data_IF_690130245997
#
_entry.id   IF_690130245997
#
_cell.length_a   1.000
_cell.length_b   1.000
_cell.length_c   1.000
_cell.angle_alpha   90.00
_cell.angle_beta   90.00
_cell.angle_gamma   90.00
#
_symmetry.space_group_name_H-M   'P 1'
#
loop_
_entity.id
_entity.type
_entity.pdbx_description
1 polymer ?
#
# COMPACT_ATOMS: atom_id res chain seq x y z
N UNK A 1 -4.40 -39.42 -9.51
CA UNK A 1 -5.72 -39.76 -8.91
C UNK A 1 -6.33 -38.28 -8.73
N UNK A 2 -5.50 -37.13 -8.34
CA UNK A 2 -5.90 -35.83 -7.65
C UNK A 2 -6.86 -34.97 -9.30
N UNK A 3 -6.08 -35.38 -10.28
CA UNK A 3 -6.84 -34.82 -11.14
C UNK A 3 -8.18 -36.09 -12.62
N UNK A 4 -8.64 -36.35 -11.41
CA UNK A 4 -9.58 -37.69 -12.11
C UNK A 4 -11.05 -36.55 -12.08
N UNK A 5 -11.15 -36.74 -13.50
CA UNK A 5 -12.62 -35.87 -13.72
C UNK A 5 -13.93 -36.08 -12.86
N UNK A 6 -14.39 -34.95 -12.25
CA UNK A 6 -15.64 -35.05 -11.75
C UNK A 6 -16.55 -36.16 -11.70
N UNK A 7 -16.92 -37.03 -10.58
CA UNK A 7 -18.33 -37.89 -11.06
C UNK A 7 -17.41 -38.96 -11.29
N UNK A 8 -16.49 -39.30 -12.08
CA UNK A 8 -15.30 -40.72 -12.08
C UNK A 8 -15.20 -41.31 -11.01
N UNK A 9 -15.11 -42.95 -10.75
CA UNK A 9 -15.10 -43.71 -9.88
C UNK A 9 -13.50 -43.46 -9.13
N UNK A 10 -12.84 -43.46 -9.71
CA UNK A 10 -11.36 -42.94 -9.58
C UNK A 10 -11.34 -41.67 -8.45
N UNK A 11 -12.27 -40.41 -9.09
CA UNK A 11 -12.26 -39.23 -8.20
C UNK A 11 -13.25 -39.84 -6.87
N UNK A 12 -14.15 -40.56 -6.95
CA UNK A 12 -15.20 -41.56 -6.12
C UNK A 12 -14.06 -41.98 -4.78
N UNK A 13 -13.57 -43.00 -5.19
CA UNK A 13 -12.30 -43.22 -4.22
C UNK A 13 -11.18 -42.54 -3.58
N UNK A 14 -10.62 -41.80 -4.72
CA UNK A 14 -9.82 -40.87 -3.54
C UNK A 14 -10.60 -39.69 -2.75
N UNK A 15 -11.60 -39.11 -2.95
CA UNK A 15 -12.33 -38.51 -2.21
C UNK A 15 -12.43 -39.78 -0.75
N UNK A 16 -12.67 -40.84 -1.31
CA UNK A 16 -13.51 -41.84 0.08
C UNK A 16 -12.42 -42.64 0.36
N UNK A 17 -10.62 -42.51 -0.06
CA UNK A 17 -9.71 -42.20 0.61
C UNK A 17 -9.09 -41.44 1.26
N UNK A 18 -9.05 -39.97 0.70
CA UNK A 18 -8.68 -38.78 1.58
C UNK A 18 -9.58 -39.01 2.89
N UNK A 19 -11.02 -38.79 3.19
CA UNK A 19 -11.83 -39.20 4.06
C UNK A 19 -11.85 -40.30 4.88
N UNK A 20 -11.20 -41.26 4.47
CA UNK A 20 -10.93 -42.14 5.29
C UNK A 20 -10.46 -42.04 6.56
N UNK A 21 -9.05 -41.51 6.66
CA UNK A 21 -8.44 -41.33 7.66
C UNK A 21 -8.07 -39.59 7.73
N UNK A 22 -8.85 -38.94 8.16
CA UNK A 22 -8.80 -37.27 7.73
C UNK A 22 -8.02 -36.46 9.03
N UNK A 23 -7.98 -37.46 10.00
CA UNK A 23 -6.51 -36.62 11.03
C UNK A 23 -5.73 -36.92 10.64
N UNK A 24 -5.04 -38.10 10.01
CA UNK A 24 -3.61 -38.41 9.24
C UNK A 24 -3.27 -37.41 8.26
N UNK A 25 -4.08 -36.64 7.08
CA UNK A 25 -4.29 -35.70 6.37
C UNK A 25 -4.13 -34.23 6.84
N UNK A 26 -4.78 -34.04 8.10
CA UNK A 26 -4.99 -32.56 8.51
C UNK A 26 -3.74 -32.58 9.27
N UNK A 27 -2.94 -33.70 10.02
CA UNK A 27 -1.64 -33.65 10.29
C UNK A 27 -0.70 -33.46 10.17
N UNK A 28 -0.92 -34.32 8.58
CA UNK A 28 0.53 -33.59 7.93
C UNK A 28 0.05 -32.82 7.19
N UNK A 29 -0.72 -31.87 6.40
CA UNK A 29 -0.97 -30.71 5.86
C UNK A 29 -1.13 -29.26 6.58
N UNK A 30 -2.03 -29.96 7.96
CA UNK A 30 -1.96 -28.74 8.56
C UNK A 30 -1.00 -28.58 10.28
N UNK A 31 0.09 -27.46 9.47
CA UNK A 31 0.93 -27.35 10.59
C UNK A 31 0.92 -25.87 10.82
N UNK A 32 1.14 -25.63 12.28
CA UNK A 32 0.88 -24.30 12.73
C UNK A 32 1.97 -23.02 12.23
N UNK A 33 3.19 -23.27 11.67
CA UNK A 33 3.67 -22.78 10.83
C UNK A 33 2.63 -21.89 9.47
N UNK A 34 1.97 -22.37 9.12
CA UNK A 34 0.72 -21.88 7.44
C UNK A 34 0.45 -20.63 7.77
N UNK A 35 0.17 -20.29 9.62
CA UNK A 35 -0.92 -19.30 10.31
C UNK A 35 -0.14 -18.23 10.47
N UNK A 36 1.13 -18.24 10.88
CA UNK A 36 2.27 -17.42 11.39
C UNK A 36 2.45 -16.78 10.08
N UNK A 37 2.92 -14.82 10.04
CA UNK A 37 3.22 -14.46 9.79
C UNK A 37 4.81 -14.11 9.38
N UNK A 38 5.80 -15.32 9.85
CA UNK A 38 6.61 -15.52 9.53
C UNK A 38 6.93 -16.39 8.37
N UNK A 39 5.60 -17.02 7.99
CA UNK A 39 5.64 -17.72 6.79
C UNK A 39 6.29 -16.49 5.74
N UNK A 40 5.45 -15.10 5.79
CA UNK A 40 5.66 -14.39 4.79
C UNK A 40 6.83 -13.96 5.07
N UNK A 41 7.56 -13.91 5.91
CA UNK A 41 9.10 -13.23 5.66
C UNK A 41 9.73 -13.67 5.13
N UNK A 42 10.11 -15.46 4.47
CA UNK A 42 10.68 -15.70 3.92
C UNK A 42 10.56 -15.07 2.45
N UNK A 43 10.00 -14.51 1.79
CA UNK A 43 9.69 -13.79 0.47
C UNK A 43 9.70 -12.41 0.71
N UNK A 44 8.52 -11.97 1.18
CA UNK A 44 8.69 -10.31 1.67
C UNK A 44 9.72 -9.84 2.76
N UNK A 45 11.13 -10.44 3.02
CA UNK A 45 11.82 -9.37 3.28
C UNK A 45 13.15 -10.26 2.12
N UNK A 46 13.54 -9.30 1.28
CA UNK A 46 14.41 -9.62 0.01
C UNK A 46 15.98 -9.09 0.18
N UNK A 47 16.83 -9.81 0.03
CA UNK A 47 18.49 -9.48 0.09
C UNK A 47 19.15 -9.13 -1.03
N UNK A 48 19.87 -8.20 -1.58
CA UNK A 48 20.68 -8.11 -2.36
C UNK A 48 21.04 -9.16 -2.71
N UNK A 49 21.48 -9.94 -3.86
CA UNK A 49 23.01 -11.02 -4.33
C UNK A 49 24.20 -10.40 -3.56
N UNK A 50 25.14 -11.00 -3.05
CA UNK A 50 26.23 -10.60 -2.78
C UNK A 50 26.46 -10.06 -1.57
N UNK A 51 26.04 -8.58 -1.57
CA UNK A 51 25.83 -7.90 -0.16
C UNK A 51 25.21 -8.26 0.90
N UNK A 52 24.32 -9.00 0.58
CA UNK A 52 23.04 -9.40 1.56
C UNK A 52 22.31 -8.20 2.05
N UNK A 53 22.77 -6.93 1.43
CA UNK A 53 21.79 -5.66 1.90
C UNK A 53 20.68 -5.87 1.50
N UNK A 54 19.82 -5.20 2.63
CA UNK A 54 18.11 -5.47 2.55
C UNK A 54 17.61 -4.70 1.57
N UNK A 55 17.05 -4.94 1.18
CA UNK A 55 16.23 -3.99 -0.09
C UNK A 55 14.91 -4.17 0.06
N UNK A 56 14.25 -4.90 0.30
CA UNK A 56 13.04 -5.07 0.44
C UNK A 56 12.49 -5.71 2.13
N UNK A 57 11.89 -5.11 3.08
CA UNK A 57 12.14 -5.30 4.52
C UNK A 57 10.79 -4.99 4.89
N UNK A 58 9.48 -5.91 4.02
CA UNK A 58 7.88 -5.49 4.38
C UNK A 58 7.37 -6.08 5.47
N UNK A 59 8.10 -7.35 6.16
CA UNK A 59 8.31 -8.71 7.33
C UNK A 59 8.47 -7.33 8.74
N UNK A 60 9.93 -6.95 8.18
CA UNK A 60 10.37 -5.80 9.86
C UNK A 60 9.53 -4.61 9.41
N UNK A 61 9.21 -4.13 8.71
CA UNK A 61 8.62 -2.84 9.11
C UNK A 61 7.13 -3.63 9.94
N UNK A 62 6.72 -4.35 8.90
CA UNK A 62 5.04 -4.96 9.93
C UNK A 62 5.53 -5.18 11.60
N UNK A 63 6.24 -6.15 11.57
CA UNK A 63 7.20 -6.53 13.36
C UNK A 63 6.61 -5.20 14.25
N UNK A 64 7.31 -3.91 13.29
CA UNK A 64 7.98 -2.77 14.42
C UNK A 64 5.94 -2.14 14.58
N UNK A 65 4.69 -2.70 13.77
CA UNK A 65 3.56 -1.61 14.03
C UNK A 65 2.70 -2.55 14.97
N UNK A 66 1.76 -1.79 15.30
CA UNK A 66 0.57 -1.36 16.12
C UNK A 66 0.11 -3.04 15.57
N UNK A 67 0.25 -3.55 14.65
CA UNK A 67 -0.81 -4.55 14.03
C UNK A 67 0.07 -5.82 14.51
N UNK A 68 1.15 -5.68 14.74
CA UNK A 68 2.30 -6.91 15.57
C UNK A 68 2.13 -6.70 17.02
N UNK A 69 2.38 -5.75 17.69
CA UNK A 69 2.83 -5.45 18.80
C UNK A 69 1.61 -4.78 19.68
N UNK A 70 0.32 -4.62 19.25
CA UNK A 70 -1.01 -3.93 20.01
C UNK A 70 -1.36 -4.88 21.09
N UNK A 71 -1.16 -4.24 22.48
CA UNK A 71 -1.45 -5.03 23.23
C UNK A 71 -2.92 -5.86 23.65
N UNK A 72 -3.84 -5.10 22.73
CA UNK A 72 -5.04 -5.63 22.78
C UNK A 72 -4.98 -6.47 21.53
N UNK A 73 -5.48 -7.74 21.48
CA UNK A 73 -4.98 -8.84 20.86
C UNK A 73 -6.25 -8.22 19.49
N UNK A 74 -7.23 -7.93 19.74
CA UNK A 74 -8.28 -7.56 18.93
C UNK A 74 -8.28 -6.48 17.93
N UNK A 75 -7.04 -5.72 18.41
CA UNK A 75 -6.19 -4.80 17.47
C UNK A 75 -5.19 -5.49 16.09
N UNK A 76 -4.62 -6.54 16.78
CA UNK A 76 -3.82 -7.04 16.08
C UNK A 76 -3.96 -7.55 14.40
N UNK A 77 -3.14 -7.33 13.74
CA UNK A 77 -3.44 -7.73 12.67
C UNK A 77 -2.33 -8.93 11.51
N UNK A 78 -1.98 -10.06 11.35
CA UNK A 78 -1.03 -10.75 10.83
C UNK A 78 -1.38 -10.21 8.82
N UNK A 79 -0.36 -10.57 7.85
CA UNK A 79 -0.26 -9.87 6.65
C UNK A 79 -1.97 -11.21 6.25
N UNK A 80 -1.54 -12.21 6.64
CA UNK A 80 -3.04 -13.54 6.55
C UNK A 80 -4.47 -12.40 6.91
N UNK A 81 -4.50 -12.15 7.82
CA UNK A 81 -5.78 -11.47 7.94
C UNK A 81 -6.17 -10.08 6.74
N UNK A 82 -5.29 -9.61 6.43
CA UNK A 82 -5.78 -8.93 5.12
C UNK A 82 -5.18 -9.21 4.12
N UNK A 83 -4.41 -10.02 3.08
CA UNK A 83 -3.91 -10.41 2.22
C UNK A 83 -4.59 -11.43 1.86
N UNK A 84 -5.67 -12.23 2.93
CA UNK A 84 -5.80 -13.54 2.48
C UNK A 84 -7.41 -13.37 2.55
N UNK A 85 -8.03 -12.07 2.81
CA UNK A 85 -9.15 -11.81 3.61
C UNK A 85 -9.89 -11.66 2.19
N UNK A 86 -11.65 -12.41 2.78
CA UNK A 86 -12.28 -12.45 1.30
C UNK A 86 -13.27 -11.21 0.99
N UNK A 87 -12.88 -9.75 1.83
CA UNK A 87 -13.02 -8.59 1.45
C UNK A 87 -11.95 -7.65 1.74
N UNK A 88 -11.10 -7.49 0.44
CA UNK A 88 -9.83 -6.68 0.99
C UNK A 88 -10.22 -5.05 1.14
N UNK A 89 -9.50 -4.56 2.12
CA UNK A 89 -9.51 -3.03 2.18
C UNK A 89 -10.82 -3.22 3.90
N UNK A 90 -10.95 -4.04 4.28
CA UNK A 90 -12.16 -3.84 5.21
C UNK A 90 -11.06 -3.89 6.70
N UNK A 91 -9.87 -3.20 6.74
CA UNK A 91 -9.29 -3.53 7.76
C UNK A 91 -8.24 -5.22 8.52
N UNK A 92 -8.99 -5.92 7.70
CA UNK A 92 -8.87 -7.33 8.52
C UNK A 92 -9.56 -8.12 8.92
N UNK A 93 -10.78 -6.88 9.13
CA UNK A 93 -11.77 -7.75 9.73
C UNK A 93 -12.28 -8.91 9.11
N UNK A 94 -12.76 -10.03 10.29
CA UNK A 94 -13.30 -11.38 9.79
C UNK A 94 -14.75 -11.15 9.04
N UNK A 95 -14.01 -12.18 7.32
CA UNK A 95 -15.49 -12.26 6.79
C UNK A 95 -15.75 -14.18 6.74
N UNK A 96 -17.13 -14.16 7.92
CA UNK A 96 -17.48 -15.55 7.88
C UNK A 96 -17.96 -16.28 6.42
N UNK A 97 -17.31 -17.49 6.67
CA UNK A 97 -17.92 -18.70 5.52
C UNK A 97 -17.02 -19.84 5.31
N UNK A 98 -17.70 -20.63 4.24
CA UNK A 98 -17.04 -21.65 3.90
C UNK A 98 -16.27 -22.07 3.00
N UNK A 99 -15.21 -22.58 3.47
CA UNK A 99 -13.85 -23.09 2.41
C UNK A 99 -14.56 -24.08 1.24
N UNK A 100 -15.05 -24.94 1.24
CA UNK A 100 -15.49 -26.37 0.30
C UNK A 100 -17.10 -25.82 0.65
N UNK A 101 -17.71 -26.47 -0.48
CA UNK A 101 -19.29 -26.95 -1.01
C UNK A 101 -19.21 -28.21 0.79
N UNK A 102 -20.39 -28.19 1.32
CA UNK A 102 -20.82 -28.40 2.88
C UNK A 102 -19.54 -28.54 3.86
N UNK A 103 -18.55 -27.55 3.84
CA UNK A 103 -17.62 -27.29 4.84
C UNK A 103 -18.18 -26.79 6.17
N UNK A 104 -17.14 -27.26 7.43
CA UNK A 104 -17.72 -25.99 8.22
C UNK A 104 -17.45 -24.98 7.78
N UNK A 105 -19.13 -24.04 8.52
CA UNK A 105 -18.94 -22.70 8.42
C UNK A 105 -17.73 -22.28 9.90
N UNK A 106 -16.95 -20.96 8.95
CA UNK A 106 -15.74 -20.41 9.47
C UNK A 106 -16.48 -18.94 9.87
N UNK A 107 -16.06 -18.63 11.35
CA UNK A 107 -15.74 -17.06 11.79
C UNK A 107 -15.09 -16.30 10.75
N UNK A 108 -13.73 -16.66 10.77
CA UNK A 108 -13.17 -16.20 9.31
C UNK A 108 -12.10 -16.82 8.32
N UNK A 109 -12.83 -16.67 7.08
CA UNK A 109 -12.44 -17.81 6.08
C UNK A 109 -11.39 -16.52 5.76
N UNK A 110 -10.64 -17.52 4.57
CA UNK A 110 -9.46 -17.21 4.32
C UNK A 110 -9.32 -17.42 2.42
N UNK A 111 -9.19 -16.57 1.70
CA UNK A 111 -8.72 -16.73 0.07
C UNK A 111 -7.22 -17.09 -0.03
N UNK A 112 -6.98 -17.57 -1.14
CA UNK A 112 -5.55 -17.49 -1.44
C UNK A 112 -5.24 -16.84 -2.62
N UNK A 113 -5.82 -15.81 -2.86
CA UNK A 113 -5.42 -14.73 -3.94
C UNK A 113 -4.57 -13.50 -3.89
N UNK A 114 -3.82 -13.60 -2.55
CA UNK A 114 -2.69 -13.06 -1.83
C UNK A 114 -2.79 -11.58 -2.54
N UNK A 115 -3.75 -11.30 -2.54
CA UNK A 115 -4.08 -9.62 -2.93
C UNK A 115 -3.17 -8.40 -2.16
N UNK A 116 -2.58 -7.65 -3.45
CA UNK A 116 -1.36 -6.81 -3.37
C UNK A 116 -1.94 -5.86 -4.01
N UNK A 117 -0.71 -4.83 -4.18
CA UNK A 117 -0.99 -3.63 -4.83
C UNK A 117 -0.72 -3.76 -6.35
N UNK A 118 -0.49 -4.91 -7.59
CA UNK A 118 -0.20 -5.20 -8.33
C UNK A 118 -1.66 -5.53 -9.03
N UNK A 119 -2.48 -4.74 -9.35
CA UNK A 119 -4.07 -4.55 -9.65
C UNK A 119 -4.14 -4.50 -11.43
N UNK A 120 -2.80 -3.87 -11.98
CA UNK A 120 -2.98 -3.69 -13.30
C UNK A 120 -3.11 -5.39 -14.21
N UNK A 121 -1.79 -6.13 -13.81
CA UNK A 121 -1.39 -7.50 -14.29
C UNK A 121 -2.65 -8.20 -14.27
N UNK A 122 -3.30 -8.12 -12.67
CA UNK A 122 -4.07 -9.37 -12.34
C UNK A 122 -5.47 -8.98 -12.98
N UNK A 123 -5.97 -7.36 -13.13
CA UNK A 123 -6.87 -7.07 -13.88
C UNK A 123 -7.08 -7.28 -15.71
N UNK A 124 -5.71 -7.63 -15.74
CA UNK A 124 -5.79 -8.32 -17.56
C UNK A 124 -6.30 -9.78 -17.22
N UNK A 125 -6.20 -10.38 -16.44
CA UNK A 125 -6.68 -11.59 -16.54
C UNK A 125 -8.26 -11.93 -15.40
N UNK A 126 -8.31 -10.99 -14.95
CA UNK A 126 -9.61 -11.35 -13.69
C UNK A 126 -9.67 -9.54 -13.24
N UNK A 127 -10.95 -9.33 -14.03
CA UNK A 127 -11.32 -7.48 -13.42
C UNK A 127 -12.02 -7.69 -11.90
N UNK A 128 -12.33 -8.48 -11.55
CA UNK A 128 -12.82 -8.85 -10.01
C UNK A 128 -11.59 -9.17 -8.74
N UNK A 129 -10.87 -9.84 -9.49
CA UNK A 129 -9.19 -9.68 -8.85
C UNK A 129 -8.62 -8.26 -8.97
N UNK A 130 -8.98 -7.14 -9.58
CA UNK A 130 -8.52 -6.29 -9.81
C UNK A 130 -9.14 -5.26 -9.10
N UNK A 131 -10.46 -5.44 -8.35
CA UNK A 131 -11.30 -4.53 -7.77
C UNK A 131 -10.99 -4.51 -6.33
N UNK A 132 -10.52 -6.16 -5.87
CA UNK A 132 -9.87 -6.77 -5.25
C UNK A 132 -8.90 -5.95 -4.39
N UNK A 133 -7.45 -5.63 -5.34
CA UNK A 133 -6.44 -4.73 -5.30
C UNK A 133 -6.87 -3.02 -5.19
N UNK A 134 -7.54 -2.89 -5.99
CA UNK A 134 -8.14 -1.32 -5.74
C UNK A 134 -8.62 -0.92 -4.64
N UNK A 135 -9.27 -1.80 -4.14
CA UNK A 135 -10.32 -2.10 -2.28
C UNK A 135 -8.94 -1.74 -1.53
N UNK A 136 -8.16 -2.74 -1.36
CA UNK A 136 -6.88 -2.80 -0.43
C UNK A 136 -5.99 -1.31 -0.84
N UNK A 137 -5.49 -0.56 -1.90
CA UNK A 137 -5.19 0.54 -2.28
C UNK A 137 -5.49 1.75 -1.65
N UNK A 138 -7.05 1.80 -2.29
CA UNK A 138 -7.74 2.88 -1.58
C UNK A 138 -8.17 3.40 0.30
N UNK A 139 -7.96 2.08 0.38
CA UNK A 139 -8.42 1.63 2.15
C UNK A 139 -6.78 1.65 3.06
N UNK A 140 -5.82 1.79 2.23
CA UNK A 140 -3.96 2.11 2.98
C UNK A 140 -4.00 3.46 3.53
N UNK A 141 -4.25 4.64 2.62
CA UNK A 141 -4.09 6.14 3.87
C UNK A 141 -5.29 7.12 3.89
N UNK A 142 -4.95 8.17 4.53
CA UNK A 142 -6.11 9.24 4.53
C UNK A 142 -5.17 10.32 4.00
N UNK A 143 -5.97 11.37 3.90
CA UNK A 143 -5.83 12.96 3.47
C UNK A 143 -6.07 13.55 4.71
N UNK A 144 -5.27 15.03 5.36
CA UNK A 144 -5.64 15.96 6.15
C UNK A 144 -4.79 17.01 5.61
N UNK A 145 -5.74 18.41 5.54
CA UNK A 145 -4.39 19.40 5.08
C UNK A 145 -5.50 20.61 5.72
N UNK A 146 -3.98 21.70 5.72
CA UNK A 146 -4.57 23.01 6.73
C UNK A 146 -3.38 23.79 6.38
N UNK A 147 -3.93 25.23 6.73
CA UNK A 147 -2.90 25.99 5.96
C UNK A 147 -2.04 26.81 7.54
N UNK A 148 -0.95 26.86 7.49
CA UNK A 148 -0.05 27.21 8.49
C UNK A 148 0.97 28.58 7.96
N UNK A 149 1.00 29.30 9.36
CA UNK A 149 2.09 30.33 8.56
C UNK A 149 3.54 29.83 8.86
N UNK A 150 4.28 30.27 7.41
CA UNK A 150 5.35 30.05 7.38
C UNK A 150 6.18 31.67 7.12
N UNK A 151 7.58 31.81 7.73
CA UNK A 151 8.11 33.13 7.55
C UNK A 151 7.76 34.58 7.16
N UNK A 152 7.65 34.02 5.87
CA UNK A 152 6.88 35.63 4.86
C UNK A 152 5.41 35.14 4.21
N UNK A 153 4.89 33.75 3.85
CA UNK A 153 3.90 33.38 3.60
C UNK A 153 3.16 32.51 3.94
N UNK A 154 1.81 32.15 3.92
CA UNK A 154 0.94 31.03 3.97
C UNK A 154 1.35 29.58 3.39
N UNK A 155 1.37 28.70 3.97
CA UNK A 155 1.79 27.55 3.15
C UNK A 155 0.85 26.48 3.26
N UNK A 156 0.49 25.96 2.80
CA UNK A 156 -0.62 24.49 2.36
C UNK A 156 0.44 23.49 3.07
N UNK A 157 0.17 22.73 4.34
CA UNK A 157 0.55 21.60 4.62
C UNK A 157 -0.51 20.20 4.67
N UNK A 158 -0.10 19.40 3.81
CA UNK A 158 -1.04 18.05 3.25
C UNK A 158 -0.22 16.83 4.19
N UNK A 159 -0.98 16.56 5.53
CA UNK A 159 -0.38 15.06 5.82
C UNK A 159 -1.17 13.73 5.14
N UNK A 160 -0.47 13.06 4.80
CA UNK A 160 -0.66 11.74 4.15
C UNK A 160 -0.16 10.82 5.57
N UNK A 161 -0.95 10.29 5.82
CA UNK A 161 -1.31 9.27 7.57
C UNK A 161 -1.24 7.72 6.76
N UNK A 162 -0.71 6.84 7.45
CA UNK A 162 -0.64 5.55 6.81
C UNK A 162 -1.90 4.84 7.96
N UNK A 163 -2.98 4.79 7.48
CA UNK A 163 -3.92 3.82 8.43
C UNK A 163 -4.72 2.46 8.18
N UNK A 164 -4.13 2.21 7.02
CA UNK A 164 -4.52 0.78 6.72
C UNK A 164 -3.56 -0.27 6.28
N UNK A 165 -2.44 -0.02 6.76
CA UNK A 165 -1.18 -0.71 6.83
C UNK A 165 -0.25 -1.26 7.92
N UNK A 166 0.03 -2.25 8.31
CA UNK A 166 0.96 -2.57 9.01
C UNK A 166 2.05 -2.45 8.68
N UNK A 167 2.76 -1.65 7.45
CA UNK A 167 3.98 -2.00 7.25
C UNK A 167 3.83 -0.26 6.70
N UNK A 168 4.83 -0.14 6.11
CA UNK A 168 5.27 1.20 5.19
C UNK A 168 4.62 1.92 3.84
N UNK A 169 4.06 2.76 3.56
CA UNK A 169 3.44 3.30 1.91
C UNK A 169 4.40 3.48 0.96
N UNK A 170 4.79 3.55 -0.15
CA UNK A 170 4.25 2.04 -0.44
C UNK A 170 5.77 1.05 0.12
N UNK A 171 5.57 -0.61 0.35
CA UNK A 171 6.38 -1.25 0.88
C UNK A 171 6.49 -2.04 -0.60
N UNK A 172 7.32 -3.08 -0.24
CA UNK A 172 8.58 -4.08 -1.18
C UNK A 172 8.95 -3.19 -1.88
N UNK A 173 9.10 -3.40 -3.56
CA UNK A 173 9.49 -2.63 -4.62
C UNK A 173 9.57 -0.80 -4.79
N UNK A 174 9.45 -0.30 -3.28
CA UNK A 174 8.88 1.22 -3.39
C UNK A 174 10.09 2.45 -3.80
N UNK A 175 11.01 1.48 -4.56
CA UNK A 175 11.87 2.20 -5.38
C UNK A 175 11.60 2.36 -6.69
N UNK A 176 10.48 1.17 -7.15
CA UNK A 176 10.10 1.48 -8.43
C UNK A 176 8.06 1.86 -8.16
N UNK A 177 7.65 1.40 -7.39
CA UNK A 177 6.16 2.27 -7.37
C UNK A 177 5.98 3.77 -6.81
N UNK A 178 5.00 3.66 -7.95
CA UNK A 178 5.03 5.97 -7.90
C UNK A 178 3.60 6.34 -6.65
N UNK A 179 4.00 6.68 -5.75
CA UNK A 179 3.01 6.93 -4.73
C UNK A 179 3.50 8.76 -4.58
N UNK A 180 2.34 9.40 -5.21
CA UNK A 180 2.31 10.81 -5.27
C UNK A 180 1.43 11.72 -4.79
N UNK A 181 2.20 13.12 -4.88
CA UNK A 181 0.56 14.17 -3.77
C UNK A 181 0.04 14.48 -5.77
N UNK A 182 -1.09 15.04 -5.90
CA UNK A 182 -1.41 15.86 -6.98
C UNK A 182 -2.43 16.89 -6.39
N UNK A 183 -2.43 18.01 -6.14
CA UNK A 183 -3.05 19.52 -5.78
C UNK A 183 -3.08 20.40 -6.80
N UNK A 184 -4.11 21.08 -6.07
CA UNK A 184 -4.58 22.77 -6.72
C UNK A 184 -5.38 23.04 -5.37
N UNK A 185 -4.39 24.32 -5.26
CA UNK A 185 -5.19 25.12 -4.35
C UNK A 185 -6.10 26.83 -5.17
N UNK A 186 -6.85 27.62 -4.91
CA UNK A 186 -7.92 28.28 -5.24
C UNK A 186 -7.98 28.99 -4.09
N UNK A 187 -7.59 30.72 -4.47
CA UNK A 187 -7.87 31.41 -3.39
C UNK A 187 -9.65 31.87 -3.55
N UNK A 188 -9.48 32.98 -2.47
CA UNK A 188 -10.95 33.68 -2.36
C UNK A 188 -11.03 34.42 -3.72
N UNK A 189 -10.52 35.07 -4.45
CA UNK A 189 -10.49 35.66 -5.38
C UNK A 189 -11.27 34.86 -6.80
N UNK A 190 -10.83 33.44 -6.58
CA UNK A 190 -11.36 32.41 -7.34
C UNK A 190 -10.25 32.16 -7.88
N UNK A 191 -8.43 32.51 -7.92
CA UNK A 191 -7.69 32.49 -8.39
C UNK A 191 -6.52 31.19 -8.09
N UNK A 192 -6.22 29.99 -8.95
CA UNK A 192 -5.60 29.42 -8.57
C UNK A 192 -4.22 29.56 -8.22
N UNK A 193 -3.84 29.46 -6.89
CA UNK A 193 -2.45 29.85 -6.55
C UNK A 193 -1.55 28.96 -6.42
N UNK A 194 -1.97 27.88 -6.56
CA UNK A 194 -0.80 26.60 -6.06
C UNK A 194 -1.43 25.59 -6.89
N UNK A 195 -0.89 25.06 -8.41
CA UNK A 195 -1.16 23.57 -9.29
C UNK A 195 0.63 22.48 -8.50
N UNK A 196 0.33 21.55 -8.43
CA UNK A 196 1.51 20.20 -8.18
C UNK A 196 1.35 19.29 -8.43
N UNK A 197 1.95 18.62 -9.02
CA UNK A 197 2.17 17.01 -9.20
C UNK A 197 0.43 16.44 -10.12
N UNK A 198 0.28 17.48 -11.15
CA UNK A 198 -0.40 16.84 -12.39
C UNK A 198 0.77 16.20 -13.30
N UNK A 199 0.34 15.16 -13.73
CA UNK A 199 0.53 14.41 -14.68
C UNK A 199 0.99 14.96 -15.75
N UNK A 200 1.99 14.65 -16.63
CA UNK A 200 2.79 15.70 -17.65
C UNK A 200 2.44 14.38 -19.21
N UNK A 201 1.89 14.27 -19.84
CA UNK A 201 1.55 13.00 -20.48
C UNK A 201 2.11 11.53 -20.22
N UNK A 202 0.99 11.89 -18.60
CA UNK A 202 0.63 10.42 -18.12
C UNK A 202 1.88 10.54 -17.24
N UNK A 203 2.94 10.65 -17.57
CA UNK A 203 3.98 10.76 -16.51
C UNK A 203 4.17 11.69 -15.04
N UNK A 204 4.45 10.98 -13.96
CA UNK A 204 4.32 11.73 -12.35
C UNK A 204 5.29 13.30 -13.12
N UNK A 205 5.24 13.76 -12.72
CA UNK A 205 6.52 15.22 -12.76
C UNK A 205 7.38 15.47 -12.18
N UNK A 206 8.53 15.64 -12.57
CA UNK A 206 9.72 15.97 -11.34
C UNK A 206 10.21 16.36 -10.26
N UNK A 207 9.13 17.03 -10.32
CA UNK A 207 8.81 17.98 -8.86
C UNK A 207 7.87 17.68 -8.47
N UNK A 208 7.21 16.39 -8.50
CA UNK A 208 5.95 15.92 -7.65
C UNK A 208 6.54 15.56 -6.39
N UNK A 209 5.69 15.50 -5.09
CA UNK A 209 6.29 14.91 -3.91
C UNK A 209 5.82 13.33 -3.75
N UNK A 210 6.92 12.58 -4.09
CA UNK A 210 7.02 10.86 -4.14
C UNK A 210 7.35 10.36 -2.94
N UNK A 211 6.55 9.51 -2.43
CA UNK A 211 6.85 8.93 -1.70
C UNK A 211 7.57 8.03 -1.64
N UNK A 212 9.20 7.42 -1.83
CA UNK A 212 9.67 6.07 -2.03
C UNK A 212 10.78 5.53 -1.40
N UNK A 213 11.14 4.84 -1.61
CA UNK A 213 13.15 5.03 -1.67
C UNK A 213 13.48 5.13 -2.99
N UNK A 214 15.12 6.27 -2.13
CA UNK A 214 16.16 5.52 -3.40
C UNK A 214 17.31 5.25 -2.96
N UNK A 215 17.55 4.39 -3.50
CA UNK A 215 18.95 3.43 -3.36
C UNK A 215 20.19 4.06 -4.39
N UNK A 216 21.51 4.04 -3.60
CA UNK A 216 22.69 4.55 -3.85
C UNK A 216 24.02 3.39 -4.06
N UNK A 217 24.79 3.89 -4.95
CA UNK A 217 25.75 2.95 -4.84
C UNK A 217 27.25 3.52 -3.87
N UNK A 218 27.90 2.75 -4.10
CA UNK A 218 29.18 3.15 -2.85
C UNK A 218 29.18 4.64 -3.01
N UNK A 219 29.44 5.26 -4.39
CA UNK A 219 29.74 6.48 -4.59
C UNK A 219 28.51 7.70 -4.33
N UNK A 220 27.49 6.83 -4.30
CA UNK A 220 26.39 7.82 -3.78
C UNK A 220 25.49 7.96 -5.10
N UNK A 221 25.46 7.57 -6.05
CA UNK A 221 24.20 8.02 -7.10
C UNK A 221 23.53 6.83 -7.52
N UNK A 222 22.67 6.93 -7.61
CA UNK A 222 21.34 6.62 -7.61
C UNK A 222 21.19 5.58 -8.77
N UNK A 223 20.94 4.06 -8.37
CA UNK A 223 21.03 3.37 -8.87
C UNK A 223 19.63 2.89 -9.69
N UNK A 224 18.56 3.58 -9.44
CA UNK A 224 17.32 3.17 -10.21
C UNK A 224 16.99 1.69 -10.01
N UNK A 225 16.55 1.57 -11.24
CA UNK A 225 15.62 -0.03 -11.44
C UNK A 225 17.34 -1.86 -10.94
N UNK A 226 18.24 -0.75 -10.46
CA UNK A 226 19.63 -2.10 -10.70
C UNK A 226 19.83 -1.84 -9.30
N UNK A 227 18.99 -2.57 -8.78
CA UNK A 227 18.83 -2.79 -6.95
C UNK A 227 19.52 -3.75 -6.33
N UNK A 228 20.29 -4.60 -7.51
CA UNK A 228 21.88 -5.23 -6.69
C UNK A 228 22.80 -4.55 -6.65
N UNK A 229 22.58 -3.01 -7.33
CA UNK A 229 23.94 -2.20 -7.10
C UNK A 229 23.44 -1.65 -5.73
N UNK A 230 22.78 -1.78 -4.80
CA UNK A 230 22.44 -0.73 -3.72
C UNK A 230 23.40 -1.31 -2.52
N UNK A 231 23.88 -0.68 -2.48
CA UNK A 231 25.33 -0.08 -1.25
C UNK A 231 24.68 0.90 0.10
N UNK A 232 24.24 1.70 -0.28
CA UNK A 232 23.47 2.45 0.62
C UNK A 232 21.75 3.45 0.26
N UNK A 233 21.01 3.41 1.57
CA UNK A 233 20.28 4.56 1.14
C UNK A 233 20.66 6.00 1.22
N UNK A 234 19.52 6.32 -0.05
CA UNK A 234 20.21 7.67 -0.48
C UNK A 234 18.61 8.31 0.27
N UNK A 235 17.66 8.19 -0.01
CA UNK A 235 16.22 8.58 0.63
C UNK A 235 15.54 7.53 0.83
N UNK A 236 14.52 8.17 1.78
CA UNK A 236 13.29 6.88 2.07
C UNK A 236 11.93 8.60 2.70
N UNK A 237 11.23 8.63 1.65
CA UNK A 237 10.12 9.61 2.44
C UNK A 237 9.16 8.44 2.29
N UNK A 238 8.80 7.65 2.55
CA UNK A 238 7.53 6.52 2.56
C UNK A 238 6.80 6.97 3.30
N UNK A 239 5.93 6.84 3.46
CA UNK A 239 5.02 6.67 4.98
C UNK A 239 4.98 5.39 6.11
N UNK A 240 5.51 5.66 6.91
CA UNK A 240 5.97 4.45 7.87
C UNK A 240 4.82 4.05 8.51
N UNK A 241 4.46 2.59 8.90
CA UNK A 241 3.50 2.05 9.77
C UNK A 241 3.04 2.98 11.16
N UNK A 242 1.84 2.87 11.23
CA UNK A 242 1.64 3.63 12.63
C UNK A 242 1.30 5.55 12.74
N UNK A 243 1.99 6.11 11.11
CA UNK A 243 2.87 6.94 10.92
C UNK A 243 1.79 7.69 10.01
N UNK A 244 2.66 8.84 9.78
CA UNK A 244 2.22 10.03 8.72
C UNK A 244 3.10 10.70 8.18
N UNK A 245 3.36 11.46 7.07
CA UNK A 245 4.07 12.36 6.51
C UNK A 245 3.52 14.26 6.31
N UNK A 246 4.23 14.81 6.72
CA UNK A 246 3.82 16.21 6.32
C UNK A 246 4.61 16.76 4.90
N UNK A 247 3.82 17.18 3.87
CA UNK A 247 4.54 18.22 3.02
C UNK A 247 3.82 19.13 3.04
N UNK A 248 4.69 19.77 2.69
CA UNK A 248 4.51 21.98 2.66
C UNK A 248 4.54 22.40 1.33
N UNK A 249 3.66 23.48 1.24
CA UNK A 249 4.00 23.97 -0.13
C UNK A 249 3.55 25.35 0.09
N UNK A 250 4.67 26.51 -0.09
CA UNK A 250 4.45 28.20 0.34
C UNK A 250 3.19 28.24 -0.82
N UNK A 251 2.42 28.98 -0.21
CA UNK A 251 1.35 29.74 -1.09
C UNK A 251 2.25 31.39 -1.59
N UNK A 252 1.59 31.94 -2.65
CA UNK A 252 2.15 33.21 -3.35
C UNK A 252 1.73 34.40 -1.90
N UNK A 253 2.77 35.52 -1.37
CA UNK A 253 2.27 35.94 -0.21
C UNK A 253 1.20 37.38 -0.52
N UNK A 254 0.80 37.52 -2.18
CA UNK A 254 -0.34 37.80 -2.53
C UNK A 254 -1.91 37.40 -2.56
N UNK A 255 -2.09 35.65 -1.79
CA UNK A 255 -2.97 34.90 -1.99
C UNK A 255 -3.40 35.13 -0.98
N UNK A 256 -5.03 35.41 -1.00
CA UNK A 256 -6.07 36.08 0.33
C UNK A 256 -6.71 34.38 0.23
N UNK A 257 -6.60 34.20 1.97
CA UNK A 257 -7.95 32.98 2.23
C UNK A 257 -9.53 33.45 2.36
N UNK A 258 -10.55 32.18 2.62
CA UNK A 258 -9.76 31.55 2.61
C UNK A 258 -10.09 30.74 1.21
N UNK A 259 -9.11 29.78 1.62
CA UNK A 259 -8.91 28.97 0.09
C UNK A 259 -9.65 27.48 0.33
N UNK A 260 -9.89 27.28 -1.39
CA UNK A 260 -10.04 25.59 -1.34
C UNK A 260 -9.02 25.05 -2.00
N UNK A 261 -8.92 23.66 -1.60
CA UNK A 261 -8.28 23.15 -1.97
C UNK A 261 -9.03 21.56 -2.95
N UNK A 262 -8.05 20.78 -3.78
CA UNK A 262 -8.45 19.49 -3.90
C UNK A 262 -6.66 18.93 -3.98
N UNK A 263 -6.89 17.88 -3.33
CA UNK A 263 -5.55 17.23 -3.37
C UNK A 263 -5.85 15.66 -3.50
N UNK A 264 -5.41 15.21 -4.12
CA UNK A 264 -5.12 13.70 -4.32
C UNK A 264 -3.99 12.72 -3.75
N UNK A 265 -3.96 11.57 -3.62
CA UNK A 265 -3.05 10.88 -3.39
C UNK A 265 -3.29 9.75 -4.60
N UNK A 266 -2.45 10.08 -5.37
CA UNK A 266 -2.10 9.14 -6.69
C UNK A 266 -1.01 7.70 -6.61
N UNK A 267 -1.54 6.77 -7.20
CA UNK A 267 -0.33 5.65 -7.07
C UNK A 267 -0.25 5.10 -8.53
N UNK A 268 1.01 4.44 -8.97
CA UNK A 268 0.99 4.00 -10.31
C UNK A 268 1.88 2.60 -9.95
N UNK A 269 1.86 1.52 -10.13
CA UNK A 269 2.52 -0.12 -9.75
C UNK A 269 4.43 0.40 -10.35
N UNK A 270 4.03 0.81 -11.95
CA UNK A 270 5.16 0.68 -12.33
C UNK A 270 5.70 2.39 -13.35
N UNK A 271 6.88 3.09 -12.80
CA UNK A 271 7.27 4.29 -13.89
C UNK A 271 6.46 4.15 -15.17
N UNK A 272 6.35 5.24 -15.89
CA UNK A 272 5.73 5.49 -17.10
C UNK A 272 6.36 4.65 -18.32
N UNK A 273 7.38 5.28 -18.42
CA UNK A 273 8.72 4.43 -19.40
C UNK A 273 8.97 3.51 -19.29
N UNK A 274 9.06 2.33 -17.97
CA UNK A 274 9.30 1.27 -18.08
C UNK A 274 7.65 0.57 -18.52
N UNK A 275 6.62 1.45 -18.53
CA UNK A 275 5.26 0.63 -19.18
C UNK A 275 5.28 0.99 -20.40
N UNK A 276 6.09 2.35 -20.96
CA UNK A 276 5.99 2.76 -22.51
C UNK A 276 7.47 1.37 -23.48
N UNK A 277 8.22 1.33 -22.24
CA UNK A 277 9.10 0.58 -22.91
C UNK A 277 8.53 -1.44 -23.35
N UNK A 278 7.73 -1.48 -21.99
CA UNK A 278 7.25 -2.70 -22.69
C UNK A 278 5.99 -2.64 -23.83
N UNK A 279 5.19 -1.61 -23.79
CA UNK A 279 4.04 -1.81 -24.41
C UNK A 279 4.65 -1.44 -26.37
N UNK A 280 6.09 -0.83 -25.97
CA UNK A 280 6.57 -0.71 -27.47
C UNK A 280 7.37 -1.97 -27.80
N UNK A 281 7.22 -3.18 -27.23
CA UNK A 281 7.87 -4.32 -27.48
C UNK A 281 6.50 -4.84 -27.83
N UNK A 282 5.19 -4.85 -26.84
CA UNK A 282 4.19 -5.49 -27.28
C UNK A 282 2.64 -4.06 -27.20
N UNK A 283 2.25 -4.17 -28.27
CA UNK A 283 1.38 -2.96 -28.24
C UNK A 283 -0.07 -3.40 -28.21
N UNK A 284 -0.53 -4.79 -27.84
CA UNK A 284 -1.44 -4.92 -27.30
C UNK A 284 -2.13 -4.56 -25.88
N UNK A 285 -0.81 -4.45 -25.60
CA UNK A 285 -1.01 -4.01 -23.54
C UNK A 285 -1.77 -2.58 -24.00
N UNK A 286 -2.05 -2.44 -22.84
CA UNK A 286 -3.31 -1.35 -22.42
C UNK A 286 -2.58 -0.43 -21.49
N UNK A 287 -2.13 1.39 -21.65
CA UNK A 287 -1.56 1.98 -20.97
C UNK A 287 -2.42 1.34 -19.18
N UNK A 288 -1.23 1.51 -18.42
CA UNK A 288 -1.18 1.02 -16.85
C UNK A 288 -2.19 2.65 -16.57
N UNK A 289 -3.22 2.49 -16.35
CA UNK A 289 -3.99 3.77 -15.21
C UNK A 289 -3.28 4.32 -14.16
N UNK A 290 -3.72 5.48 -13.92
CA UNK A 290 -3.38 5.83 -12.69
C UNK A 290 -4.06 5.74 -11.60
N UNK A 291 -3.74 5.33 -10.31
CA UNK A 291 -5.09 4.92 -9.40
C UNK A 291 -4.91 6.26 -8.23
N UNK A 292 -6.31 6.42 -8.35
CA UNK A 292 -6.33 7.43 -7.66
C UNK A 292 -6.81 6.48 -5.53
N UNK A 293 -5.95 6.56 -4.65
CA UNK A 293 -6.40 5.80 -3.58
C UNK A 293 -7.83 6.89 -2.92
N UNK A 294 -6.82 8.39 -2.77
CA UNK A 294 -7.99 9.25 -1.89
C UNK A 294 -7.89 10.39 -2.22
N UNK A 295 -8.96 10.94 -2.17
CA UNK A 295 -9.18 12.52 -2.49
C UNK A 295 -9.49 13.46 -1.09
N UNK A 296 -8.90 14.31 -1.25
CA UNK A 296 -9.47 15.50 -0.15
C UNK A 296 -9.91 16.74 -1.14
N UNK A 297 -11.25 17.08 -0.58
CA UNK A 297 -11.81 18.18 -0.94
C UNK A 297 -12.48 19.12 -0.12
N UNK A 298 -11.53 20.37 0.00
CA UNK A 298 -12.07 21.33 1.07
C UNK A 298 -12.59 23.11 0.42
N UNK A 299 -13.79 23.03 0.53
CA UNK A 299 -13.90 24.12 -0.35
C UNK A 299 -14.03 25.53 0.77
N UNK A 300 -13.23 25.27 2.18
CA UNK A 300 -12.85 26.64 2.76
C UNK A 300 -11.31 25.87 4.03
N UNK A 301 -10.68 26.48 3.75
CA UNK A 301 -9.44 26.33 4.46
C UNK A 301 -8.87 27.40 4.82
N UNK A 302 -8.39 27.82 6.04
CA UNK A 302 -8.20 29.09 6.57
C UNK A 302 -6.91 29.02 7.34
N UNK A 303 -6.17 29.78 8.05
CA UNK A 303 -4.80 29.88 8.57
C UNK A 303 -5.22 29.52 10.43
N UNK A 304 -4.61 28.03 10.24
CA UNK A 304 -4.71 27.62 11.35
C UNK A 304 -4.35 28.21 12.54
N UNK A 305 -5.15 29.24 13.52
CA UNK A 305 -4.97 29.65 14.73
C UNK A 305 -4.83 28.77 15.78
N UNK A 306 -3.34 28.26 16.04
CA UNK A 306 -3.04 27.77 17.26
C UNK A 306 -3.04 26.23 17.11
N UNK A 307 -2.44 25.54 17.95
CA UNK A 307 -2.31 24.09 18.13
C UNK A 307 -3.91 23.20 18.62
N UNK A 308 -4.58 22.59 18.48
CA UNK A 308 -5.46 21.85 19.40
C UNK A 308 -4.63 21.32 20.62
N UNK A 309 -5.11 21.82 21.80
CA UNK A 309 -4.77 20.75 22.95
C UNK A 309 -4.01 19.89 23.11
N UNK A 310 -2.62 19.66 22.92
CA UNK A 310 -2.28 18.25 23.29
C UNK A 310 -3.25 17.32 24.24
N UNK A 311 -4.42 16.42 24.14
CA UNK A 311 -4.92 16.12 25.26
C UNK A 311 -3.57 14.96 25.73
N UNK A 312 -2.84 15.12 26.59
CA UNK A 312 -1.83 14.07 27.39
C UNK A 312 -2.56 12.72 27.60
N UNK A 313 -2.31 11.58 26.56
CA UNK A 313 -2.79 10.51 27.13
C UNK A 313 -1.84 9.72 25.86
N UNK A 314 -1.10 8.78 26.12
CA UNK A 314 -0.18 8.22 25.20
C UNK A 314 1.08 8.99 24.55
N UNK A 315 1.59 9.00 26.08
CA UNK A 315 3.39 9.07 24.90
C UNK A 315 3.73 7.84 25.25
N UNK A 316 4.59 7.14 24.00
CA UNK A 316 5.09 5.87 24.39
C UNK A 316 6.51 5.65 24.93
N UNK A 317 6.64 5.01 26.07
CA UNK A 317 8.03 5.24 27.01
C UNK A 317 8.64 4.83 26.02
N UNK A 318 9.54 5.12 26.01
CA UNK A 318 11.61 4.75 25.47
C UNK A 318 12.14 3.37 25.61
#
# INVERSE_FOLDING_TARGET
>A
FEDAAGGSLQHWLAERQINARPAAHKASYQKDFYRDAALCKSCHNEFAPGTGANIVNTWDEWEKSSFANAEDPAKRRTCIDCHMNPEPGNGGAPVAGQSTENGTMKARLYRHNFTGAQHQLVGLRNPDLEQESLALLRSSATLSARIEQAADSQQLVVRVANTGAGHALPTGVADFRELWLELTVTDASGKVVLASGQPVDGAVPEDARLFRKVFGDTEGKPVGLKFWRYAKLLEDTRIPADGWRDEAWPLPTDAQGPFKADIKLNFRTYPKWVSDAVRAAEPSLPEPPIVLLTRLQLNRLQLTLQPLPITSATEPQS
#
